data_IF_702459385207
#
_entry.id   IF_702459385207
#
_cell.length_a   1.000
_cell.length_b   1.000
_cell.length_c   1.000
_cell.angle_alpha   90.00
_cell.angle_beta   90.00
_cell.angle_gamma   90.00
#
_symmetry.space_group_name_H-M   'P 1'
#
loop_
_entity.id
_entity.type
_entity.pdbx_description
1 polymer ?
#
# COMPACT_ATOMS: atom_id res chain seq x y z
N UNK A 1 -21.91 -44.86 17.14
CA UNK A 1 -21.29 -43.96 17.97
C UNK A 1 -20.32 -43.25 17.90
N UNK A 2 -20.19 -41.60 18.50
CA UNK A 2 -19.89 -40.58 17.94
C UNK A 2 -19.73 -39.81 16.44
N UNK A 3 -20.93 -38.99 16.56
CA UNK A 3 -21.00 -37.48 17.62
C UNK A 3 -20.19 -36.30 16.75
N UNK A 4 -20.49 -35.82 16.16
CA UNK A 4 -20.38 -34.22 15.94
C UNK A 4 -19.03 -33.91 16.08
N UNK A 5 -18.96 -32.88 15.36
CA UNK A 5 -18.14 -31.25 14.87
C UNK A 5 -18.19 -30.97 13.83
N UNK A 6 -19.69 -30.14 13.47
CA UNK A 6 -19.65 -28.94 12.63
C UNK A 6 -18.40 -27.89 12.82
N UNK A 7 -17.55 -27.89 12.30
CA UNK A 7 -16.32 -26.94 12.54
C UNK A 7 -17.26 -25.45 11.66
N UNK A 8 -17.37 -24.66 12.75
CA UNK A 8 -17.72 -23.11 12.49
C UNK A 8 -16.89 -22.61 11.94
N UNK A 9 -16.83 -21.75 11.32
CA UNK A 9 -16.26 -20.61 10.43
C UNK A 9 -15.80 -19.65 11.68
N UNK A 10 -14.53 -19.53 12.41
CA UNK A 10 -14.49 -18.80 13.31
C UNK A 10 -14.46 -17.39 13.11
N UNK A 11 -16.07 -16.78 13.47
CA UNK A 11 -16.06 -15.21 12.85
C UNK A 11 -15.20 -14.74 14.28
N UNK A 12 -13.56 -14.44 13.53
CA UNK A 12 -13.25 -13.29 14.61
C UNK A 12 -14.47 -12.27 15.57
N UNK A 13 -14.01 -11.88 16.63
CA UNK A 13 -15.02 -11.07 17.02
C UNK A 13 -14.65 -9.63 16.66
N UNK A 14 -15.30 -9.12 15.57
CA UNK A 14 -14.86 -7.62 15.49
C UNK A 14 -15.05 -6.70 16.22
N UNK A 15 -13.86 -6.23 17.11
CA UNK A 15 -13.86 -5.58 17.74
C UNK A 15 -14.38 -4.42 17.46
N UNK A 16 -15.63 -3.78 18.49
CA UNK A 16 -16.30 -2.56 18.24
C UNK A 16 -15.35 -1.43 17.63
N UNK A 17 -14.04 -1.43 17.79
CA UNK A 17 -13.61 -0.54 17.51
C UNK A 17 -12.87 -0.42 16.36
N UNK A 18 -12.80 -2.04 15.93
CA UNK A 18 -12.91 -2.10 13.92
C UNK A 18 -14.30 -2.02 13.28
N UNK A 19 -15.40 -2.40 13.77
CA UNK A 19 -16.76 -1.79 13.38
C UNK A 19 -16.66 0.04 13.41
N UNK A 20 -16.29 0.71 14.07
CA UNK A 20 -16.41 2.13 14.13
C UNK A 20 -15.28 2.31 13.43
N UNK A 21 -13.95 1.53 13.16
CA UNK A 21 -12.92 2.44 12.33
C UNK A 21 -13.58 2.09 10.65
N UNK A 22 -14.08 0.87 10.12
CA UNK A 22 -14.73 1.01 8.93
C UNK A 22 -16.15 1.54 8.47
N UNK A 23 -16.58 2.20 9.59
CA UNK A 23 -18.40 2.83 9.82
C UNK A 23 -18.30 4.07 9.65
N UNK A 24 -17.24 4.74 9.92
CA UNK A 24 -16.23 5.81 10.13
C UNK A 24 -16.79 7.07 9.35
N UNK A 25 -17.48 6.85 7.98
CA UNK A 25 -17.60 7.44 6.95
C UNK A 25 -19.23 8.42 7.41
N UNK A 26 -20.01 7.46 8.53
CA UNK A 26 -21.25 8.37 8.24
C UNK A 26 -21.16 9.16 9.21
N UNK A 27 -20.49 9.29 10.38
CA UNK A 27 -20.87 10.36 11.47
C UNK A 27 -19.70 11.76 10.57
N UNK A 28 -18.82 11.84 9.51
CA UNK A 28 -18.51 13.06 9.56
C UNK A 28 -19.18 13.27 8.27
N UNK A 29 -20.15 12.99 7.66
CA UNK A 29 -21.33 13.08 6.70
C UNK A 29 -21.96 13.38 7.09
N UNK A 30 -22.97 13.07 8.43
CA UNK A 30 -24.27 13.51 9.34
C UNK A 30 -23.45 14.93 9.77
N UNK A 31 -21.98 15.11 10.36
CA UNK A 31 -22.05 15.74 10.88
C UNK A 31 -21.61 17.41 10.26
N UNK A 32 -21.22 17.05 8.64
CA UNK A 32 -21.67 17.66 7.36
C UNK A 32 -22.73 18.37 7.09
N UNK A 33 -23.54 17.82 6.94
CA UNK A 33 -24.69 17.56 6.71
C UNK A 33 -25.48 18.53 7.75
N UNK A 34 -25.08 18.56 9.00
CA UNK A 34 -25.91 19.19 10.04
C UNK A 34 -24.85 20.29 9.98
N UNK A 35 -23.46 20.48 9.60
CA UNK A 35 -23.30 21.85 9.67
C UNK A 35 -24.24 22.86 8.68
N UNK A 36 -23.97 22.23 7.72
CA UNK A 36 -24.87 22.93 6.05
C UNK A 36 -25.67 23.17 6.08
N UNK A 37 -27.02 22.61 7.38
CA UNK A 37 -28.08 22.52 7.66
C UNK A 37 -28.38 24.01 8.64
N UNK A 38 -27.46 23.78 9.82
CA UNK A 38 -27.32 25.11 10.36
C UNK A 38 -27.02 26.49 9.51
N UNK A 39 -26.07 26.27 8.74
CA UNK A 39 -25.43 26.93 8.07
C UNK A 39 -27.03 27.68 7.03
N UNK A 40 -27.38 27.30 6.58
CA UNK A 40 -29.00 27.42 6.05
C UNK A 40 -30.09 27.89 6.58
N UNK A 41 -30.18 27.26 7.75
CA UNK A 41 -31.03 27.84 8.97
C UNK A 41 -30.65 29.18 9.28
N UNK A 42 -29.53 29.93 9.95
CA UNK A 42 -29.21 30.69 10.33
C UNK A 42 -29.36 31.91 9.25
N UNK A 43 -29.12 31.50 8.06
CA UNK A 43 -28.64 32.71 7.00
C UNK A 43 -30.89 33.10 6.96
N UNK A 44 -31.13 32.39 7.17
CA UNK A 44 -33.01 32.66 6.95
C UNK A 44 -33.44 33.03 8.01
N UNK A 45 -33.49 32.57 9.37
CA UNK A 45 -33.64 32.81 10.45
C UNK A 45 -33.18 33.95 11.85
N UNK A 46 -31.99 33.84 11.95
CA UNK A 46 -31.04 34.41 13.00
C UNK A 46 -30.72 35.81 12.55
N UNK A 47 -31.21 37.27 13.51
CA UNK A 47 -30.96 38.58 13.35
C UNK A 47 -29.73 39.20 14.57
N UNK A 48 -29.35 37.99 15.34
CA UNK A 48 -28.42 38.37 16.19
C UNK A 48 -27.13 37.64 16.45
N UNK A 49 -26.14 38.44 16.52
CA UNK A 49 -24.90 37.54 16.30
C UNK A 49 -24.51 36.65 17.51
N UNK A 50 -23.73 35.78 17.25
CA UNK A 50 -23.31 34.88 18.40
C UNK A 50 -22.73 35.93 19.46
N UNK A 51 -22.62 35.54 20.73
CA UNK A 51 -21.99 36.19 21.68
C UNK A 51 -20.18 35.30 21.32
N UNK A 52 -19.34 36.57 22.37
CA UNK A 52 -17.79 35.85 21.64
C UNK A 52 -17.52 34.46 22.49
N UNK A 53 -18.53 34.50 23.47
CA UNK A 53 -18.00 33.00 24.93
C UNK A 53 -18.53 31.70 24.09
N UNK A 54 -19.61 32.27 23.34
CA UNK A 54 -20.38 31.08 22.45
C UNK A 54 -19.29 30.64 21.44
N UNK A 55 -19.01 31.69 20.30
CA UNK A 55 -17.84 31.72 19.11
C UNK A 55 -16.60 30.14 19.41
N UNK A 56 -16.25 30.53 20.62
CA UNK A 56 -14.71 30.16 21.05
C UNK A 56 -15.20 28.77 21.67
N UNK A 57 -16.80 28.62 22.27
CA UNK A 57 -17.00 26.90 22.83
C UNK A 57 -17.23 26.34 21.52
N UNK A 58 -17.87 26.66 21.15
CA UNK A 58 -18.40 26.01 19.46
C UNK A 58 -16.75 25.41 19.01
N UNK A 59 -16.01 26.88 18.24
CA UNK A 59 -14.62 26.75 17.41
C UNK A 59 -14.04 25.24 18.35
N UNK A 60 -13.74 25.39 19.64
CA UNK A 60 -13.24 24.65 20.50
C UNK A 60 -13.88 23.22 20.56
N UNK A 61 -14.71 23.52 20.53
CA UNK A 61 -15.50 21.60 20.64
C UNK A 61 -15.75 20.85 19.55
N UNK A 62 -15.62 22.09 18.19
CA UNK A 62 -15.60 21.25 17.10
C UNK A 62 -13.74 20.61 16.76
N UNK A 63 -12.71 21.58 16.83
CA UNK A 63 -11.38 21.19 16.86
C UNK A 63 -11.18 20.05 17.65
N UNK A 64 -11.45 19.84 19.56
CA UNK A 64 -11.41 18.79 20.06
C UNK A 64 -11.90 17.52 19.17
N UNK A 65 -13.41 17.47 18.83
CA UNK A 65 -13.97 16.50 18.63
C UNK A 65 -13.41 15.67 16.95
N UNK A 66 -12.55 16.66 16.55
CA UNK A 66 -12.17 16.07 15.07
C UNK A 66 -11.27 15.92 15.63
N UNK A 67 -10.21 16.49 16.64
CA UNK A 67 -8.88 15.56 16.93
C UNK A 67 -8.92 14.19 17.57
N UNK A 68 -10.13 14.37 19.12
CA UNK A 68 -10.43 13.00 19.10
C UNK A 68 -10.45 12.06 18.23
N UNK A 69 -11.58 11.96 17.10
CA UNK A 69 -12.34 11.04 16.42
C UNK A 69 -11.18 10.85 14.95
N UNK A 70 -10.03 11.83 14.84
CA UNK A 70 -8.57 11.40 14.41
C UNK A 70 -8.05 10.31 15.29
N UNK A 71 -7.44 10.60 16.26
CA UNK A 71 -6.79 9.94 17.28
C UNK A 71 -7.67 8.26 17.11
N UNK A 72 -9.27 8.09 17.57
CA UNK A 72 -10.14 7.17 17.13
C UNK A 72 -9.90 6.20 15.88
N UNK A 73 -9.94 7.01 15.06
CA UNK A 73 -10.35 6.27 13.80
C UNK A 73 -8.75 5.66 13.62
N UNK A 74 -7.69 6.56 13.59
CA UNK A 74 -6.43 6.77 12.75
C UNK A 74 -6.30 7.22 11.81
N UNK A 75 -5.11 6.97 10.78
CA UNK A 75 -4.28 7.20 9.74
C UNK A 75 -4.74 6.92 8.56
N UNK A 76 -4.51 7.88 7.55
CA UNK A 76 -4.66 7.35 6.26
C UNK A 76 -3.80 6.67 6.01
N UNK A 77 -2.19 6.79 6.16
CA UNK A 77 -1.12 6.16 5.61
C UNK A 77 -0.89 4.92 6.06
N UNK A 78 -1.63 4.12 6.37
CA UNK A 78 -1.89 3.08 7.20
C UNK A 78 -2.42 2.11 6.22
N UNK A 79 -1.85 1.13 5.34
CA UNK A 79 -1.83 -0.03 4.16
C UNK A 79 -3.15 -1.10 4.21
N UNK A 80 -3.30 -1.08 5.45
CA UNK A 80 -4.60 -1.97 5.83
C UNK A 80 -5.71 -1.11 5.86
N UNK A 81 -6.25 -0.11 5.69
CA UNK A 81 -7.10 0.58 5.66
C UNK A 81 -8.26 0.67 4.25
N UNK A 82 -9.90 0.60 4.67
CA UNK A 82 -10.39 0.12 3.57
C UNK A 82 -10.53 1.88 2.54
N UNK A 83 -10.64 2.17 1.49
CA UNK A 83 -10.91 3.39 0.89
C UNK A 83 -11.42 4.31 1.30
N UNK A 84 -12.62 3.93 1.48
CA UNK A 84 -13.73 4.44 2.46
C UNK A 84 -13.42 5.21 3.67
N UNK A 85 -12.73 4.21 4.76
CA UNK A 85 -12.08 4.88 5.72
C UNK A 85 -10.89 5.97 5.34
N UNK A 86 -10.59 5.82 4.62
CA UNK A 86 -9.42 7.24 4.03
C UNK A 86 -10.16 8.62 3.64
N UNK A 87 -11.64 8.42 3.03
CA UNK A 87 -11.92 9.25 2.71
C UNK A 87 -12.94 10.13 3.90
N UNK A 88 -13.10 9.30 4.90
CA UNK A 88 -14.00 9.76 5.84
C UNK A 88 -12.53 10.61 6.74
N UNK A 89 -10.97 10.26 6.52
CA UNK A 89 -9.99 11.40 7.38
C UNK A 89 -10.31 13.00 6.42
N UNK A 90 -10.51 12.77 5.36
CA UNK A 90 -10.50 14.03 4.46
C UNK A 90 -11.50 14.79 4.47
N UNK A 91 -12.91 14.07 5.01
CA UNK A 91 -14.11 14.85 4.81
C UNK A 91 -14.52 15.37 6.49
N UNK A 92 -13.68 15.05 7.64
CA UNK A 92 -12.90 15.89 9.12
C UNK A 92 -12.17 16.90 8.41
N UNK A 93 -11.33 16.98 7.66
CA UNK A 93 -10.77 18.76 7.51
C UNK A 93 -11.91 18.92 6.65
N UNK A 94 -12.91 18.69 5.62
CA UNK A 94 -13.82 19.55 5.45
C UNK A 94 -14.80 19.68 6.32
N UNK A 95 -14.99 19.61 7.23
CA UNK A 95 -16.13 19.84 8.60
C UNK A 95 -15.59 20.91 8.92
N UNK A 96 -14.08 20.97 9.66
CA UNK A 96 -13.75 21.91 10.65
C UNK A 96 -13.42 23.24 9.42
N UNK A 97 -13.38 22.86 8.18
CA UNK A 97 -13.29 24.33 7.68
C UNK A 97 -14.79 25.15 7.50
N UNK A 98 -15.78 23.72 6.93
CA UNK A 98 -17.42 24.50 7.14
C UNK A 98 -17.58 25.32 8.59
N UNK A 99 -17.26 24.57 9.74
CA UNK A 99 -17.37 25.27 10.94
C UNK A 99 -16.96 26.42 11.03
N UNK A 100 -15.69 26.58 11.16
CA UNK A 100 -14.81 27.77 11.31
C UNK A 100 -15.60 28.83 10.29
N UNK A 101 -15.46 28.39 8.73
CA UNK A 101 -16.74 29.79 8.05
C UNK A 101 -18.04 29.56 8.68
N UNK A 102 -18.80 28.80 8.96
CA UNK A 102 -19.82 29.20 9.98
C UNK A 102 -19.60 30.54 10.83
N UNK A 103 -18.68 29.86 11.36
CA UNK A 103 -18.59 31.01 12.94
C UNK A 103 -17.75 32.16 12.61
N UNK A 104 -17.15 32.22 11.13
CA UNK A 104 -16.95 33.45 10.45
C UNK A 104 -18.24 34.62 10.40
N UNK A 105 -19.19 33.57 9.39
CA UNK A 105 -20.40 34.44 9.11
C UNK A 105 -20.73 35.28 9.97
N UNK A 106 -21.18 34.82 11.36
CA UNK A 106 -22.16 34.43 12.34
C UNK A 106 -21.68 34.95 13.69
N UNK A 107 -20.62 35.30 13.54
CA UNK A 107 -19.98 35.70 15.08
C UNK A 107 -20.14 37.47 14.53
N UNK A 108 -20.24 38.27 15.22
CA UNK A 108 -19.83 39.68 15.25
C UNK A 108 -18.30 39.82 15.41
N UNK A 109 -16.95 39.50 16.31
CA UNK A 109 -16.58 39.21 16.48
C UNK A 109 -15.03 38.95 15.82
N UNK A 110 -14.01 39.83 15.41
CA UNK A 110 -12.93 39.31 13.93
C UNK A 110 -11.86 38.57 14.78
N UNK A 111 -12.13 39.37 16.38
CA UNK A 111 -10.97 38.56 17.16
C UNK A 111 -11.07 36.73 17.16
N UNK A 112 -11.99 36.70 18.03
CA UNK A 112 -12.68 35.23 18.37
C UNK A 112 -12.47 34.25 17.13
N UNK A 113 -12.96 35.05 15.67
CA UNK A 113 -12.86 33.75 14.80
C UNK A 113 -11.53 34.12 14.23
N UNK A 114 -10.96 34.62 14.45
CA UNK A 114 -8.87 34.89 13.87
C UNK A 114 -8.52 33.90 14.84
N UNK A 115 -8.91 33.55 16.21
CA UNK A 115 -8.20 32.67 16.93
C UNK A 115 -8.73 31.56 16.78
N UNK A 116 -9.80 30.88 15.95
CA UNK A 116 -10.17 29.52 15.78
C UNK A 116 -9.57 29.37 14.44
N UNK A 117 -9.48 29.82 13.39
CA UNK A 117 -8.83 30.34 12.13
C UNK A 117 -7.52 29.74 12.32
N UNK A 118 -6.51 30.33 13.53
CA UNK A 118 -5.48 29.91 13.33
C UNK A 118 -5.39 28.70 14.41
N UNK A 119 -5.67 28.29 15.51
CA UNK A 119 -6.08 26.84 16.08
C UNK A 119 -6.41 25.96 14.70
N UNK A 120 -7.50 26.37 14.00
CA UNK A 120 -7.65 25.05 13.26
C UNK A 120 -6.40 24.90 12.12
N UNK A 121 -5.85 26.13 11.30
CA UNK A 121 -4.51 25.73 10.41
C UNK A 121 -3.60 25.06 11.13
N UNK A 122 -3.68 24.96 12.80
CA UNK A 122 -2.61 24.45 13.39
C UNK A 122 -2.87 23.05 13.81
N UNK A 123 -3.87 23.01 13.61
CA UNK A 123 -4.53 21.31 14.58
C UNK A 123 -4.65 20.58 12.79
N UNK A 124 -4.32 21.03 11.70
CA UNK A 124 -4.26 20.00 10.25
C UNK A 124 -3.11 20.27 9.81
N UNK A 125 -2.49 21.33 10.17
CA UNK A 125 -0.42 21.46 9.38
C UNK A 125 -0.13 19.92 10.65
N UNK A 126 -0.10 19.71 11.94
CA UNK A 126 0.11 18.91 12.79
C UNK A 126 -0.12 17.48 12.43
N UNK A 127 -1.70 17.57 11.92
CA UNK A 127 -2.37 16.09 11.85
C UNK A 127 -1.69 16.00 10.33
N UNK A 128 -1.32 16.64 9.28
CA UNK A 128 -0.65 16.34 7.91
C UNK A 128 0.90 15.91 8.09
N UNK A 129 1.66 16.34 9.10
CA UNK A 129 2.71 16.38 8.91
C UNK A 129 3.29 14.93 10.12
N UNK A 130 1.88 14.33 10.78
CA UNK A 130 2.07 13.17 11.62
C UNK A 130 1.50 12.33 10.25
N UNK A 131 1.00 12.19 9.50
CA UNK A 131 0.43 11.81 8.67
C UNK A 131 1.68 11.34 7.35
N UNK A 132 2.28 12.37 6.89
CA UNK A 132 3.40 12.71 6.43
C UNK A 132 4.88 11.56 6.64
N UNK A 133 4.78 12.41 8.07
CA UNK A 133 6.03 10.90 8.26
C UNK A 133 5.34 9.72 8.83
N UNK A 134 4.52 8.85 8.74
CA UNK A 134 4.10 7.74 8.26
C UNK A 134 3.48 7.33 7.24
N UNK A 135 3.79 8.18 6.31
CA UNK A 135 4.29 7.79 5.00
C UNK A 135 5.65 6.57 4.45
N UNK A 136 5.34 5.45 4.44
CA UNK A 136 6.70 5.02 4.09
C UNK A 136 7.42 6.11 2.83
N UNK A 137 8.96 6.56 3.25
CA UNK A 137 9.68 6.98 2.51
C UNK A 137 10.46 6.34 1.05
N UNK A 138 9.87 6.54 0.13
CA UNK A 138 10.40 5.39 -0.92
C UNK A 138 11.87 6.48 -1.26
N UNK A 139 12.99 5.93 -0.48
CA UNK A 139 14.05 6.23 -0.51
C UNK A 139 14.78 5.05 -2.01
N UNK A 140 14.69 5.61 -2.91
CA UNK A 140 15.58 5.03 -4.20
C UNK A 140 17.30 5.71 -3.70
N UNK A 141 17.94 4.79 -3.18
CA UNK A 141 19.60 5.25 -3.55
C UNK A 141 20.20 4.51 -4.26
N UNK A 142 20.42 5.49 -5.70
CA UNK A 142 21.10 4.51 -6.85
C UNK A 142 22.36 4.52 -6.88
N UNK A 143 22.93 4.72 -6.46
CA UNK A 143 24.80 4.76 -5.88
C UNK A 143 25.68 3.53 -5.14
N UNK A 144 25.18 2.64 -4.67
CA UNK A 144 26.09 1.96 -3.48
C UNK A 144 26.62 0.51 -4.14
N UNK A 145 26.19 -0.26 -5.32
CA UNK A 145 26.67 -1.75 -5.63
C UNK A 145 26.70 -1.76 -7.08
N UNK A 146 27.71 -1.22 -7.42
CA UNK A 146 28.06 -1.49 -8.82
C UNK A 146 29.01 -2.78 -9.22
N UNK A 147 30.02 -2.97 -8.03
CA UNK A 147 31.25 -3.51 -8.48
C UNK A 147 31.54 -4.82 -7.51
N UNK A 148 30.79 -5.40 -6.04
CA UNK A 148 31.46 -6.52 -5.76
C UNK A 148 29.88 -7.68 -5.45
N UNK A 149 28.84 -7.12 -6.31
CA UNK A 149 27.94 -8.35 -6.10
C UNK A 149 27.88 -8.84 -7.46
N UNK A 150 28.30 -8.57 -8.63
CA UNK A 150 28.10 -8.84 -10.10
C UNK A 150 29.02 -10.29 -9.94
N UNK A 151 30.16 -10.02 -9.10
CA UNK A 151 31.60 -11.19 -9.35
C UNK A 151 31.19 -12.47 -8.20
N UNK A 152 30.22 -12.21 -7.38
CA UNK A 152 29.84 -13.15 -6.41
C UNK A 152 28.95 -13.79 -7.31
N UNK A 153 27.65 -13.15 -7.41
CA UNK A 153 26.29 -13.55 -8.64
C UNK A 153 27.49 -14.83 -9.49
N UNK A 154 28.08 -14.26 -10.40
CA UNK A 154 28.95 -15.18 -11.52
C UNK A 154 29.50 -16.18 -10.97
N UNK A 155 30.94 -16.26 -9.87
CA UNK A 155 30.96 -16.97 -9.24
C UNK A 155 29.86 -18.60 -8.53
N UNK A 156 28.90 -18.21 -8.04
CA UNK A 156 28.18 -19.24 -7.39
C UNK A 156 27.07 -19.57 -8.46
N UNK A 157 26.87 -18.96 -9.85
CA UNK A 157 26.07 -19.54 -11.04
C UNK A 157 27.08 -20.43 -11.90
N UNK A 158 28.20 -20.59 -11.76
CA UNK A 158 29.11 -21.28 -12.47
C UNK A 158 29.49 -22.20 -11.78
N UNK A 159 29.51 -22.28 -10.33
CA UNK A 159 29.35 -23.32 -9.39
C UNK A 159 28.47 -24.56 -9.13
N UNK A 160 27.22 -24.10 -9.24
CA UNK A 160 25.69 -24.50 -9.61
C UNK A 160 25.70 -25.23 -10.96
N UNK A 161 26.57 -24.92 -11.92
CA UNK A 161 26.38 -25.51 -13.20
C UNK A 161 27.38 -26.62 -12.65
N UNK A 162 28.57 -26.52 -12.56
CA UNK A 162 29.44 -27.67 -12.19
C UNK A 162 28.59 -28.88 -11.42
N UNK A 163 28.28 -28.36 -10.59
CA UNK A 163 27.20 -29.66 -9.65
C UNK A 163 26.12 -30.27 -10.19
N UNK A 164 25.60 -29.73 -11.04
CA UNK A 164 24.61 -30.20 -12.19
C UNK A 164 25.40 -31.46 -12.99
N UNK A 165 26.69 -31.52 -12.97
CA UNK A 165 27.08 -32.28 -14.59
C UNK A 165 27.48 -33.91 -13.36
N UNK A 166 27.34 -34.06 -12.33
CA UNK A 166 28.31 -35.09 -11.73
C UNK A 166 27.20 -36.35 -10.88
N UNK A 167 25.72 -36.44 -11.38
CA UNK A 167 24.82 -37.35 -10.57
C UNK A 167 24.02 -38.40 -11.70
N UNK A 168 24.82 -39.37 -12.07
CA UNK A 168 24.20 -40.63 -12.84
C UNK A 168 23.43 -41.84 -11.36
N UNK A 169 22.36 -41.24 -11.70
CA UNK A 169 21.21 -42.60 -11.39
C UNK A 169 19.75 -41.86 -11.70
N UNK A 170 19.20 -42.83 -11.97
CA UNK A 170 17.70 -42.99 -12.78
C UNK A 170 16.13 -42.59 -12.15
N UNK A 171 15.72 -42.56 -12.45
CA UNK A 171 13.96 -41.70 -12.02
C UNK A 171 13.49 -40.69 -10.86
N UNK A 172 12.74 -40.34 -11.44
CA UNK A 172 11.67 -39.18 -11.28
C UNK A 172 11.81 -37.56 -11.83
N UNK A 173 11.85 -37.36 -13.05
CA UNK A 173 11.83 -36.08 -13.55
C UNK A 173 11.74 -34.75 -12.93
N UNK A 174 12.82 -34.07 -12.24
CA UNK A 174 13.21 -32.69 -12.21
C UNK A 174 13.55 -32.48 -13.01
N UNK A 175 13.04 -30.81 -14.07
CA UNK A 175 12.88 -30.31 -15.31
C UNK A 175 14.50 -29.48 -14.57
N UNK A 176 14.84 -29.72 -15.49
CA UNK A 176 15.88 -28.35 -15.89
C UNK A 176 15.59 -27.40 -15.49
N UNK A 177 16.12 -26.66 -14.95
CA UNK A 177 15.96 -24.75 -14.36
C UNK A 177 15.92 -23.62 -15.34
N UNK A 178 14.99 -23.66 -15.84
CA UNK A 178 15.20 -22.66 -16.84
C UNK A 178 14.17 -23.22 -18.32
N UNK A 179 13.36 -23.97 -18.02
CA UNK A 179 12.36 -24.21 -19.54
C UNK A 179 10.84 -24.55 -18.72
N UNK A 180 10.13 -23.35 -18.66
CA UNK A 180 9.11 -23.65 -18.43
C UNK A 180 7.68 -24.09 -19.65
N UNK A 181 7.47 -25.56 -18.84
CA UNK A 181 6.66 -26.44 -20.17
C UNK A 181 5.87 -25.87 -20.36
N UNK A 182 5.64 -26.20 -21.75
CA UNK A 182 4.94 -25.04 -23.11
C UNK A 182 3.13 -25.20 -22.64
N UNK A 183 2.56 -25.60 -21.63
CA UNK A 183 1.55 -25.40 -20.78
C UNK A 183 1.05 -24.27 -19.50
N UNK A 184 2.30 -24.61 -19.10
CA UNK A 184 2.86 -23.82 -17.52
C UNK A 184 2.69 -22.33 -17.63
N UNK A 185 2.17 -21.65 -16.64
CA UNK A 185 1.70 -19.87 -17.03
C UNK A 185 2.77 -19.77 -15.84
N UNK A 186 2.69 -20.44 -14.27
CA UNK A 186 3.82 -20.02 -13.49
C UNK A 186 4.60 -20.99 -12.78
N UNK A 187 6.02 -21.14 -12.75
CA UNK A 187 6.92 -21.99 -12.06
C UNK A 187 7.15 -20.58 -11.18
N UNK A 188 7.91 -21.71 -9.89
CA UNK A 188 7.95 -20.95 -8.62
C UNK A 188 8.97 -22.24 -7.51
N UNK A 189 9.97 -21.86 -7.60
CA UNK A 189 10.96 -22.38 -6.40
C UNK A 189 11.35 -21.68 -5.21
N UNK A 190 11.36 -22.24 -4.11
CA UNK A 190 11.74 -21.27 -3.09
C UNK A 190 12.88 -22.32 -2.03
N UNK A 191 13.89 -21.70 -1.71
CA UNK A 191 14.85 -22.30 -1.28
C UNK A 191 15.29 -21.30 0.12
N UNK A 192 15.79 -21.66 1.57
CA UNK A 192 16.16 -21.60 1.99
C UNK A 192 18.11 -21.45 2.48
N UNK A 193 18.89 -21.04 2.69
CA UNK A 193 20.26 -21.33 3.06
C UNK A 193 20.59 -20.85 3.96
N UNK A 194 21.65 -20.78 4.68
CA UNK A 194 22.33 -20.35 5.59
C UNK A 194 22.85 -18.63 5.39
N UNK A 195 22.77 -18.15 4.23
CA UNK A 195 23.00 -16.96 3.82
C UNK A 195 21.35 -16.12 3.71
N UNK A 196 20.38 -16.89 3.30
CA UNK A 196 18.96 -16.41 3.36
C UNK A 196 17.70 -16.97 2.48
N UNK A 197 17.31 -16.12 2.00
CA UNK A 197 16.11 -17.00 1.35
C UNK A 197 16.27 -16.30 -0.20
N UNK A 198 16.35 -17.63 -1.26
CA UNK A 198 16.43 -17.14 -2.59
C UNK A 198 14.59 -17.46 -3.09
N UNK A 199 14.68 -17.20 -4.25
CA UNK A 199 13.19 -17.21 -5.29
C UNK A 199 13.33 -17.56 -6.39
N UNK A 200 13.69 -18.36 -7.34
CA UNK A 200 13.01 -18.73 -8.72
C UNK A 200 12.15 -18.68 -9.44
N UNK A 201 11.32 -17.64 -9.70
CA UNK A 201 10.42 -17.53 -10.61
C UNK A 201 9.89 -17.26 -11.72
N UNK A 202 9.41 -18.22 -12.83
CA UNK A 202 8.81 -17.76 -14.31
C UNK A 202 7.81 -17.64 -14.09
N UNK A 203 7.22 -16.88 -14.98
CA UNK A 203 6.07 -15.95 -15.96
C UNK A 203 5.87 -15.91 -16.81
N UNK A 204 4.27 -16.59 -17.56
CA UNK A 204 4.13 -16.23 -18.76
C UNK A 204 3.10 -15.00 -18.58
N UNK A 205 3.19 -13.76 -19.24
CA UNK A 205 2.15 -12.95 -19.49
C UNK A 205 1.77 -12.35 -20.80
N UNK A 206 0.73 -12.16 -20.72
CA UNK A 206 -0.05 -11.84 -22.32
C UNK A 206 -0.10 -10.36 -22.37
N UNK A 207 0.27 -9.63 -23.33
CA UNK A 207 -0.29 -8.12 -24.18
C UNK A 207 -1.11 -8.29 -24.66
N UNK A 208 -2.24 -7.53 -24.63
CA UNK A 208 -3.31 -7.80 -25.75
C UNK A 208 -2.63 -6.87 -27.14
N UNK A 209 -3.90 -7.07 -28.29
CA UNK A 209 -3.21 -6.16 -29.29
C UNK A 209 -3.17 -4.73 -29.02
N UNK A 210 -2.63 -4.16 -29.07
CA UNK A 210 -2.42 -2.41 -28.69
C UNK A 210 -1.62 -2.36 -27.77
N UNK A 211 -1.64 -3.15 -26.74
CA UNK A 211 -0.62 -3.05 -25.67
C UNK A 211 0.61 -2.81 -25.59
N UNK A 212 1.03 -1.68 -24.96
CA UNK A 212 2.50 -1.18 -24.66
C UNK A 212 3.22 -1.92 -23.50
N UNK A 213 2.10 -1.58 -22.39
CA UNK A 213 2.66 -1.82 -20.76
C UNK A 213 1.88 -2.78 -20.70
N UNK A 214 2.28 -3.76 -19.01
CA UNK A 214 2.00 -4.34 -18.69
C UNK A 214 2.37 -4.86 -17.11
N UNK A 215 1.64 -4.55 -16.09
CA UNK A 215 2.45 -4.60 -14.90
C UNK A 215 2.44 -6.31 -14.70
N UNK A 216 3.11 -7.06 -13.61
CA UNK A 216 2.95 -7.89 -12.99
C UNK A 216 3.56 -7.68 -10.92
N UNK A 217 3.09 -8.84 -10.29
CA UNK A 217 2.65 -8.46 -9.13
C UNK A 217 2.91 -9.81 -8.64
N UNK A 218 4.30 -10.04 -8.02
CA UNK A 218 4.54 -11.43 -7.41
C UNK A 218 4.51 -11.18 -5.57
N UNK A 219 3.68 -12.16 -4.89
CA UNK A 219 3.83 -12.26 -3.93
C UNK A 219 4.75 -13.61 -2.83
N UNK A 220 5.15 -12.83 -1.65
CA UNK A 220 6.09 -13.56 -1.06
C UNK A 220 5.53 -13.77 -0.48
N UNK A 221 4.62 -15.40 0.34
CA UNK A 221 4.36 -15.81 1.49
C UNK A 221 4.78 -17.01 2.34
N UNK A 222 5.40 -17.27 2.85
CA UNK A 222 5.69 -16.19 3.94
C UNK A 222 6.64 -15.31 3.50
N UNK A 223 6.50 -13.62 4.26
CA UNK A 223 7.54 -13.10 3.96
C UNK A 223 9.13 -13.37 4.15
N UNK A 224 9.82 -12.56 3.51
CA UNK A 224 11.24 -12.65 2.90
C UNK A 224 12.34 -11.79 4.41
N UNK A 225 13.14 -12.40 5.03
CA UNK A 225 13.40 -11.81 5.87
C UNK A 225 14.17 -10.80 5.89
N UNK A 226 14.56 -10.35 4.81
CA UNK A 226 14.56 -8.98 4.42
C UNK A 226 14.56 -8.25 3.13
N UNK A 227 14.22 -7.53 2.91
CA UNK A 227 13.82 -6.52 1.56
C UNK A 227 15.00 -7.04 0.35
N UNK A 228 14.34 -7.76 -0.71
CA UNK A 228 15.20 -8.66 -1.45
C UNK A 228 16.17 -8.14 -2.85
N UNK A 229 16.92 -8.50 -3.10
CA UNK A 229 17.41 -8.29 -4.43
C UNK A 229 16.85 -8.77 -5.38
N UNK A 230 16.69 -8.08 -6.82
CA UNK A 230 15.97 -8.97 -7.85
C UNK A 230 16.21 -8.47 -9.07
N UNK A 231 16.50 -9.73 -9.61
CA UNK A 231 17.00 -9.39 -11.21
C UNK A 231 15.83 -9.90 -12.05
N UNK A 232 15.43 -9.67 -13.18
CA UNK A 232 14.54 -10.08 -13.79
C UNK A 232 15.21 -9.46 -15.53
N UNK A 233 14.66 -11.06 -15.98
CA UNK A 233 15.31 -11.19 -17.96
C UNK A 233 14.06 -12.01 -18.48
N UNK A 234 14.04 -11.60 -19.96
CA UNK A 234 12.95 -12.03 -20.47
C UNK A 234 13.91 -13.48 -21.50
N UNK A 235 12.89 -14.55 -20.89
CA UNK A 235 13.54 -16.08 -21.71
C UNK A 235 12.22 -15.69 -22.96
N UNK A 236 11.42 -15.72 -23.32
CA UNK A 236 10.76 -15.72 -24.69
C UNK A 236 9.80 -14.93 -24.66
N UNK A 237 9.48 -14.76 -26.08
CA UNK A 237 8.43 -13.77 -26.70
C UNK A 237 9.22 -12.42 -27.39
N UNK A 238 8.44 -11.24 -27.62
CA UNK A 238 9.04 -9.96 -27.72
C UNK A 238 9.79 -9.07 -27.03
N UNK A 239 10.70 -8.55 -27.55
CA UNK A 239 11.44 -7.69 -26.95
C UNK A 239 10.89 -6.99 -25.84
N UNK A 240 11.54 -6.86 -24.54
CA UNK A 240 10.65 -6.17 -23.39
C UNK A 240 11.56 -5.44 -22.24
N UNK A 241 11.85 -4.41 -22.01
CA UNK A 241 12.09 -3.82 -21.41
C UNK A 241 11.57 -3.97 -19.98
N UNK A 242 12.03 -4.39 -19.21
CA UNK A 242 11.39 -5.00 -17.45
C UNK A 242 12.06 -3.92 -16.64
N UNK A 243 11.33 -3.11 -15.94
CA UNK A 243 11.38 -2.11 -14.70
C UNK A 243 10.88 -3.27 -13.11
N UNK A 244 12.00 -2.73 -12.68
CA UNK A 244 11.50 -2.92 -11.33
C UNK A 244 10.75 -1.78 -10.46
N UNK A 245 9.54 -1.92 -10.12
CA UNK A 245 8.92 -0.61 -9.97
C UNK A 245 8.75 -0.62 -8.42
N UNK A 246 8.22 -1.90 -7.96
CA UNK A 246 8.23 -1.79 -6.35
C UNK A 246 9.15 -2.96 -5.82
N UNK A 247 9.87 -3.26 -4.43
CA UNK A 247 10.50 -4.18 -3.97
C UNK A 247 10.25 -3.68 -2.27
N UNK A 248 9.98 -5.63 -2.14
CA UNK A 248 9.32 -5.59 -0.54
C UNK A 248 9.44 -6.40 -0.20
N UNK A 249 9.62 -7.05 1.21
CA UNK A 249 9.86 -8.14 1.71
C UNK A 249 8.27 -9.34 1.64
N UNK A 250 7.19 -8.56 1.02
CA UNK A 250 6.21 -9.74 1.04
C UNK A 250 5.74 -9.42 -0.22
N UNK A 251 6.35 -9.05 -1.14
CA UNK A 251 6.40 -9.02 -2.49
C UNK A 251 7.34 -7.93 -3.62
N UNK A 252 7.02 -8.07 -5.09
CA UNK A 252 7.67 -7.70 -5.69
C UNK A 252 6.43 -6.97 -7.29
N UNK A 253 6.78 -5.46 -7.59
CA UNK A 253 5.92 -4.92 -8.74
C UNK A 253 6.78 -5.20 -9.88
N UNK A 254 6.76 -5.78 -11.03
CA UNK A 254 7.59 -5.76 -12.34
C UNK A 254 6.54 -4.40 -13.61
N UNK A 255 7.23 -3.88 -14.11
CA UNK A 255 6.84 -3.02 -15.36
C UNK A 255 7.58 -3.48 -16.29
N UNK A 256 6.54 -4.30 -16.81
CA UNK A 256 6.65 -4.81 -18.45
C UNK A 256 6.77 -3.63 -19.72
N UNK A 257 7.74 -3.28 -20.58
CA UNK A 257 6.90 -2.22 -21.71
C UNK A 257 7.82 -2.64 -22.82
N UNK A 258 6.80 -3.58 -23.99
CA UNK A 258 7.38 -3.53 -25.42
C UNK A 258 8.03 -2.53 -25.89
N UNK A 259 9.18 -2.96 -26.44
CA UNK A 259 9.73 -2.17 -27.54
C UNK A 259 9.17 -1.60 -28.53
N UNK A 260 8.37 -2.38 -29.51
CA UNK A 260 7.42 -1.76 -30.23
C UNK A 260 5.81 -2.34 -29.86
N UNK A 261 4.93 -2.06 -30.58
CA UNK A 261 3.18 -2.05 -30.16
C UNK A 261 2.95 -3.43 -31.51
N UNK A 262 1.90 -4.02 -30.69
CA UNK A 262 1.81 -5.64 -32.09
C UNK A 262 0.60 -5.07 -32.08
N UNK A 263 -0.04 -5.55 -33.73
CA UNK A 263 -1.40 -5.72 -33.68
C UNK A 263 -2.26 -7.06 -33.47
N UNK A 264 -1.26 -8.02 -32.81
CA UNK A 264 -1.78 -9.16 -32.54
C UNK A 264 -1.60 -9.45 -31.05
N UNK A 265 -2.30 -10.31 -30.20
CA UNK A 265 -1.87 -10.56 -28.72
C UNK A 265 -0.58 -11.32 -28.85
N UNK A 266 -0.10 -10.86 -27.74
CA UNK A 266 1.57 -11.27 -27.54
C UNK A 266 2.16 -11.88 -26.41
N UNK A 267 2.77 -12.96 -26.07
CA UNK A 267 2.90 -13.68 -24.79
C UNK A 267 4.48 -13.47 -24.90
N UNK A 268 4.91 -13.01 -23.16
CA UNK A 268 6.17 -12.82 -23.12
C UNK A 268 6.34 -14.02 -21.87
N UNK A 269 7.86 -14.71 -21.64
CA UNK A 269 8.00 -14.78 -20.98
C UNK A 269 9.52 -14.95 -20.00
N UNK A 270 9.10 -14.25 -18.84
CA UNK A 270 10.25 -13.70 -18.04
C UNK A 270 10.43 -14.51 -16.39
N UNK A 271 11.91 -14.71 -16.65
CA UNK A 271 12.29 -15.10 -15.61
C UNK A 271 12.89 -14.18 -14.17
N UNK A 272 12.42 -13.61 -12.84
CA UNK A 272 12.63 -13.52 -11.67
C UNK A 272 13.14 -13.95 -10.52
N UNK A 273 14.56 -14.02 -10.64
CA UNK A 273 15.37 -14.07 -9.25
C UNK A 273 15.76 -13.23 -8.29
N UNK A 274 15.20 -14.31 -7.23
CA UNK A 274 14.66 -12.65 -6.07
C UNK A 274 16.10 -13.39 -4.36
N UNK A 275 16.56 -12.42 -4.22
CA UNK A 275 17.49 -12.88 -2.96
C UNK A 275 17.17 -12.10 -1.88
N UNK A 276 16.60 -12.50 -0.82
CA UNK A 276 16.64 -12.16 0.72
C UNK A 276 17.77 -12.39 1.84
N UNK A 277 18.71 -11.79 1.94
CA UNK A 277 20.11 -12.00 3.08
C UNK A 277 19.00 -12.21 4.35
N UNK A 278 19.69 -13.08 5.45
CA UNK A 278 19.13 -13.59 6.26
C UNK A 278 19.70 -12.57 7.58
N UNK A 279 18.94 -11.58 8.97
CA UNK A 279 19.50 -10.76 9.57
C UNK A 279 20.41 -11.51 10.60
N UNK A 280 20.57 -12.23 10.63
CA UNK A 280 21.62 -12.90 11.44
C UNK A 280 22.92 -13.30 11.15
N UNK A 281 23.14 -12.64 9.86
CA UNK A 281 24.67 -12.55 9.68
C UNK A 281 25.29 -11.73 9.41
N UNK A 282 24.94 -10.49 10.65
CA UNK A 282 25.59 -9.00 10.90
C UNK A 282 26.08 -9.10 12.27
#
# INVERSE_FOLDING_TARGET
MNSLASESAGERPTSFLDVLRNTSVIIPCLFACFAAFLLLARSHFYSTPIQTIQTIAIGLGTILGIGCLRGLCGLPSKPARSPLAKWGWYLQTLTLLQVSLLLTVTSAYSEATAIIWVLSVVNEVVWWTVNGRQAPSVTTNPAETDHVIEEDIEARLLSSLETSDSVDSPVGAVGTSGEIATQTNQSWIRSRDEYGESISASQRTLFAAGQRFQTIHLAFIPELPGIPHVDATSLEGPSVEIMVGEVQRFGLRLELKLTQIYDEPVEVVIQVEVFAESSQAA
#
